data_IF_569616419051
#
_entry.id   IF_569616419051
#
_cell.length_a   1.000
_cell.length_b   1.000
_cell.length_c   1.000
_cell.angle_alpha   90.00
_cell.angle_beta   90.00
_cell.angle_gamma   90.00
#
_symmetry.space_group_name_H-M   'P 1'
#
loop_
_entity.id
_entity.type
_entity.pdbx_description
1 polymer ?
#
# COMPACT_ATOMS: atom_id res chain seq x y z
N UNK A 1 -46.46 -35.89 31.14
CA UNK A 1 -44.94 -36.83 31.02
C UNK A 1 -44.82 -36.58 29.67
N UNK A 2 -45.69 -36.89 28.69
CA UNK A 2 -45.54 -36.75 27.35
C UNK A 2 -44.98 -35.20 26.55
N UNK A 3 -45.49 -34.54 27.04
CA UNK A 3 -44.89 -32.77 27.07
C UNK A 3 -43.75 -32.46 27.57
N UNK A 4 -43.06 -32.84 28.24
CA UNK A 4 -41.61 -32.91 29.03
C UNK A 4 -40.57 -33.46 28.17
N UNK A 5 -41.11 -34.81 27.70
CA UNK A 5 -39.89 -35.29 26.91
C UNK A 5 -39.71 -34.71 25.34
N UNK A 6 -40.97 -34.28 24.83
CA UNK A 6 -40.78 -33.31 23.73
C UNK A 6 -39.62 -31.79 23.63
N UNK A 7 -40.33 -31.30 24.80
CA UNK A 7 -39.41 -29.87 25.01
C UNK A 7 -38.00 -30.53 25.16
N UNK A 8 -37.27 -31.96 25.97
CA UNK A 8 -36.09 -32.36 25.67
C UNK A 8 -35.52 -32.98 24.65
N UNK A 9 -36.35 -33.26 23.95
CA UNK A 9 -36.00 -33.84 22.70
C UNK A 9 -35.27 -32.91 21.24
N UNK A 10 -36.02 -31.99 21.19
CA UNK A 10 -36.25 -30.50 20.69
C UNK A 10 -34.40 -29.83 21.12
N UNK A 11 -35.20 -29.68 22.22
CA UNK A 11 -33.32 -29.08 23.36
C UNK A 11 -32.01 -29.70 22.53
N UNK A 12 -32.12 -31.08 22.66
CA UNK A 12 -31.24 -31.91 22.72
C UNK A 12 -30.49 -31.89 20.83
N UNK A 13 -31.56 -31.69 19.99
CA UNK A 13 -31.42 -31.67 18.30
C UNK A 13 -30.85 -30.01 18.30
N UNK A 14 -31.24 -28.85 18.91
CA UNK A 14 -30.94 -27.91 19.00
C UNK A 14 -29.31 -27.70 19.41
N UNK A 15 -29.03 -28.45 20.38
CA UNK A 15 -28.08 -28.48 20.51
C UNK A 15 -26.44 -29.11 19.72
N UNK A 16 -27.58 -30.56 19.43
CA UNK A 16 -26.76 -31.27 18.55
C UNK A 16 -26.42 -30.42 16.59
N UNK A 17 -27.26 -29.87 16.60
CA UNK A 17 -27.12 -29.46 14.96
C UNK A 17 -26.25 -27.64 15.18
N UNK A 18 -26.56 -27.22 16.87
CA UNK A 18 -25.25 -26.03 16.93
C UNK A 18 -24.05 -26.83 17.05
N UNK A 19 -23.40 -28.29 17.58
CA UNK A 19 -22.16 -28.99 17.85
C UNK A 19 -21.88 -28.96 16.11
N UNK A 20 -22.71 -29.80 15.39
CA UNK A 20 -22.02 -29.60 13.83
C UNK A 20 -21.86 -28.52 13.56
N UNK A 21 -22.54 -27.72 13.62
CA UNK A 21 -22.22 -26.09 12.86
C UNK A 21 -20.78 -25.89 13.39
N UNK A 22 -20.32 -25.79 14.91
CA UNK A 22 -19.31 -25.75 15.18
C UNK A 22 -18.45 -26.36 14.98
N UNK A 23 -18.39 -27.88 14.87
CA UNK A 23 -17.16 -28.65 14.39
C UNK A 23 -17.27 -28.41 13.10
N UNK A 24 -17.54 -27.96 11.98
CA UNK A 24 -17.67 -27.45 10.91
C UNK A 24 -16.97 -26.61 10.45
N UNK A 25 -17.33 -25.46 11.33
CA UNK A 25 -16.65 -24.02 11.34
C UNK A 25 -14.82 -24.03 12.08
N UNK A 26 -15.03 -24.98 12.93
CA UNK A 26 -13.53 -25.47 13.32
C UNK A 26 -12.71 -26.02 13.03
N UNK A 27 -13.56 -27.26 11.96
CA UNK A 27 -12.38 -28.18 10.91
C UNK A 27 -12.17 -27.14 9.40
N UNK A 28 -12.93 -25.91 9.18
CA UNK A 28 -12.42 -24.94 8.68
C UNK A 28 -11.17 -23.88 8.65
N UNK A 29 -11.27 -23.88 10.10
CA UNK A 29 -10.13 -22.75 10.60
C UNK A 29 -8.82 -23.12 10.15
N UNK A 30 -8.07 -24.16 10.08
CA UNK A 30 -6.63 -24.69 9.77
C UNK A 30 -6.90 -24.01 8.10
N UNK A 31 -7.50 -24.79 7.55
CA UNK A 31 -7.55 -24.18 5.94
C UNK A 31 -7.57 -22.87 5.65
N UNK A 32 -7.99 -22.07 6.31
CA UNK A 32 -8.22 -20.31 6.26
C UNK A 32 -7.20 -20.05 6.84
N UNK A 33 -6.72 -20.43 8.27
CA UNK A 33 -5.22 -19.85 8.38
C UNK A 33 -4.38 -20.14 7.72
N UNK A 34 -4.15 -21.35 6.63
CA UNK A 34 -3.56 -21.49 5.47
C UNK A 34 -3.41 -20.43 4.05
N UNK A 35 -4.50 -20.45 4.04
CA UNK A 35 -4.68 -19.60 2.83
C UNK A 35 -4.53 -18.32 3.59
N UNK A 36 -5.09 -17.52 4.57
CA UNK A 36 -4.30 -16.44 5.14
C UNK A 36 -2.87 -16.23 4.91
N UNK A 37 -2.18 -17.01 5.52
CA UNK A 37 -1.17 -17.29 5.87
C UNK A 37 -0.22 -16.82 4.45
N UNK A 38 -0.65 -17.98 3.39
CA UNK A 38 0.13 -17.96 2.26
C UNK A 38 -0.48 -16.34 0.88
N UNK A 39 -1.58 -15.99 1.83
CA UNK A 39 -2.11 -14.64 1.00
C UNK A 39 -0.83 -13.35 1.61
N UNK A 40 -0.78 -13.58 2.89
CA UNK A 40 0.26 -12.74 3.74
C UNK A 40 1.91 -12.87 3.10
N UNK A 41 1.89 -14.47 2.67
CA UNK A 41 3.72 -14.84 2.16
C UNK A 41 4.02 -13.65 0.66
N UNK A 42 2.33 -14.21 0.28
CA UNK A 42 3.01 -14.10 -1.68
C UNK A 42 2.44 -12.63 -1.46
N UNK A 43 1.27 -11.93 -1.18
CA UNK A 43 1.05 -10.52 -1.93
C UNK A 43 1.15 -9.26 -0.67
N UNK A 44 1.77 -9.31 0.77
CA UNK A 44 2.12 -8.45 1.12
C UNK A 44 3.53 -7.85 0.87
N UNK A 45 4.61 -8.30 -0.25
CA UNK A 45 5.24 -7.93 -0.74
C UNK A 45 4.81 -6.84 -1.86
N UNK A 46 3.91 -7.04 -2.80
CA UNK A 46 3.27 -6.61 -3.79
C UNK A 46 2.64 -5.19 -3.55
N UNK A 47 2.10 -5.13 -1.98
CA UNK A 47 1.29 -4.17 -1.76
C UNK A 47 1.94 -3.27 -0.42
N UNK A 48 3.42 -3.43 -0.33
CA UNK A 48 4.20 -2.88 0.88
C UNK A 48 5.29 -2.13 0.39
N UNK A 49 5.94 -1.44 0.39
CA UNK A 49 7.43 -1.10 0.46
C UNK A 49 8.67 -2.47 1.64
N UNK A 50 9.51 -2.48 1.61
CA UNK A 50 10.43 -2.78 1.83
C UNK A 50 10.25 -2.53 3.43
N UNK A 51 10.85 -1.69 2.95
CA UNK A 51 11.37 -0.49 4.52
C UNK A 51 9.89 0.12 5.18
N UNK A 52 10.16 -0.14 6.62
CA UNK A 52 8.90 -0.13 7.65
C UNK A 52 9.45 1.88 7.91
N UNK A 53 10.31 1.83 8.02
CA UNK A 53 10.80 3.30 8.84
C UNK A 53 10.61 4.25 7.56
N UNK A 54 9.78 5.31 7.91
CA UNK A 54 9.64 6.15 6.72
C UNK A 54 10.50 6.62 6.52
N UNK A 55 11.33 7.49 6.87
CA UNK A 55 12.69 7.94 5.96
C UNK A 55 13.03 7.20 5.18
N UNK A 56 13.24 5.96 5.09
CA UNK A 56 13.68 4.91 4.19
C UNK A 56 12.74 4.19 3.21
N UNK A 57 11.19 4.03 3.52
CA UNK A 57 10.64 3.84 2.84
C UNK A 57 10.30 5.19 1.81
N UNK A 58 10.36 6.55 1.95
CA UNK A 58 10.87 8.03 1.47
C UNK A 58 11.74 7.80 0.13
N UNK A 59 12.86 7.18 0.76
CA UNK A 59 13.78 7.10 0.00
C UNK A 59 13.53 6.00 -1.42
N UNK A 60 13.23 4.87 -0.73
CA UNK A 60 12.83 3.91 -1.36
C UNK A 60 11.96 4.06 -2.13
N UNK A 61 10.80 4.51 -2.36
CA UNK A 61 9.46 5.31 -3.20
C UNK A 61 10.17 6.29 -4.25
N UNK A 62 10.98 7.42 -3.80
CA UNK A 62 11.46 8.04 -4.44
C UNK A 62 12.41 7.33 -5.62
N UNK A 63 13.28 6.58 -5.44
CA UNK A 63 14.20 5.55 -5.99
C UNK A 63 13.06 4.91 -7.11
N UNK A 64 12.40 4.22 -6.48
CA UNK A 64 11.66 3.88 -7.64
C UNK A 64 10.90 4.70 -8.74
N UNK A 65 10.40 6.07 -8.21
CA UNK A 65 9.41 6.90 -8.88
C UNK A 65 10.87 7.49 -10.03
N UNK A 66 11.71 7.62 -9.48
CA UNK A 66 13.10 8.19 -10.66
C UNK A 66 13.22 7.98 -11.49
N UNK A 67 13.57 6.07 -10.99
CA UNK A 67 13.92 5.02 -12.23
C UNK A 67 13.00 5.00 -13.28
N UNK A 68 11.67 4.98 -13.05
CA UNK A 68 10.58 4.83 -13.83
C UNK A 68 10.39 6.15 -14.86
N UNK A 69 10.72 7.07 -14.38
CA UNK A 69 10.91 8.22 -15.45
C UNK A 69 11.62 8.43 -15.87
N UNK A 70 13.15 8.12 -15.67
CA UNK A 70 14.34 8.06 -16.18
C UNK A 70 14.31 6.67 -17.46
N UNK A 71 13.63 5.92 -17.12
CA UNK A 71 13.83 4.65 -17.70
C UNK A 71 13.13 4.90 -19.25
N UNK A 72 11.85 5.56 -18.77
CA UNK A 72 10.53 5.94 -19.91
C UNK A 72 11.31 7.22 -20.71
N UNK A 73 11.96 8.01 -20.41
CA UNK A 73 12.93 8.91 -21.01
C UNK A 73 12.38 10.75 -20.86
N UNK A 74 12.05 10.45 -19.19
CA UNK A 74 11.39 11.79 -18.19
C UNK A 74 12.73 12.41 -18.30
N UNK A 75 12.46 13.69 -17.64
CA UNK A 75 13.53 14.36 -17.23
C UNK A 75 12.96 15.34 -15.83
N UNK A 76 13.27 14.44 -14.84
CA UNK A 76 12.94 15.32 -13.14
C UNK A 76 13.72 16.36 -13.32
N UNK A 77 12.74 17.50 -12.52
CA UNK A 77 13.26 18.72 -11.93
C UNK A 77 13.29 18.91 -10.81
N UNK A 78 11.88 18.20 -10.19
CA UNK A 78 11.91 18.18 -8.24
C UNK A 78 11.17 16.91 -8.38
N UNK A 79 11.59 16.53 -7.05
CA UNK A 79 11.65 15.37 -6.12
C UNK A 79 11.02 15.80 -5.00
N UNK A 80 10.02 15.59 -4.03
CA UNK A 80 9.67 16.13 -2.74
C UNK A 80 9.49 14.54 -2.22
N UNK A 81 9.04 14.45 -1.00
CA UNK A 81 8.87 13.81 -0.03
C UNK A 81 8.28 14.07 0.82
N UNK A 82 6.57 14.66 1.14
CA UNK A 82 5.81 15.25 1.95
C UNK A 82 6.42 14.05 3.19
N UNK A 83 5.76 14.59 4.59
CA UNK A 83 5.27 13.61 5.49
C UNK A 83 4.22 12.47 5.68
N UNK A 84 4.65 11.51 6.08
CA UNK A 84 3.67 10.38 6.16
C UNK A 84 2.45 10.48 6.76
N UNK A 85 1.86 10.00 5.74
CA UNK A 85 0.30 10.06 6.40
C UNK A 85 -0.09 8.50 7.38
N UNK A 86 -0.88 8.85 8.46
CA UNK A 86 -1.84 7.48 8.69
C UNK A 86 -2.53 7.19 8.09
N UNK A 87 -3.14 6.04 7.64
CA UNK A 87 -4.76 5.57 6.97
C UNK A 87 -4.54 3.53 7.16
N UNK A 88 -5.73 4.22 8.09
CA UNK A 88 -6.30 2.68 8.32
C UNK A 88 -5.50 1.98 8.80
N UNK A 89 -4.15 2.46 9.85
CA UNK A 89 -3.62 1.33 10.76
C UNK A 89 -2.36 1.23 9.36
N UNK A 90 -2.22 1.84 8.29
CA UNK A 90 -0.69 1.31 7.66
C UNK A 90 -0.39 2.94 7.34
N UNK A 91 1.08 3.02 6.96
CA UNK A 91 1.40 4.28 6.94
C UNK A 91 1.73 4.49 5.20
N UNK A 92 0.56 5.65 4.80
CA UNK A 92 1.31 6.17 3.31
C UNK A 92 1.98 7.26 3.42
N UNK A 93 2.74 6.45 2.73
CA UNK A 93 4.29 7.27 2.12
C UNK A 93 4.08 8.35 0.67
N UNK A 94 4.51 9.39 0.47
CA UNK A 94 3.90 9.92 -0.78
C UNK A 94 5.10 10.23 -1.54
N UNK A 95 5.09 10.34 -2.57
CA UNK A 95 6.57 11.36 -3.51
C UNK A 95 5.82 12.47 -4.31
N UNK A 96 5.75 13.33 -4.30
CA UNK A 96 5.54 14.55 -5.10
C UNK A 96 6.51 14.65 -6.29
N UNK A 97 6.34 14.46 -7.41
CA UNK A 97 7.48 14.66 -8.81
C UNK A 97 6.90 15.38 -9.56
N UNK A 98 7.86 16.34 -10.10
CA UNK A 98 7.73 17.31 -11.41
C UNK A 98 8.61 16.84 -12.54
N UNK A 99 8.44 16.62 -13.71
CA UNK A 99 9.54 16.33 -14.85
C UNK A 99 8.76 16.91 -15.75
N UNK A 100 9.44 16.74 -17.04
CA UNK A 100 9.19 16.84 -18.35
C UNK A 100 9.18 15.50 -19.40
N UNK A 101 8.33 15.67 -20.03
CA UNK A 101 8.50 13.79 -21.05
C UNK A 101 7.93 14.85 -22.19
N UNK A 102 8.07 13.82 -23.58
CA UNK A 102 6.90 14.30 -24.77
C UNK A 102 5.58 13.33 -24.17
N UNK A 103 4.30 13.31 -24.68
CA UNK A 103 3.43 12.63 -24.58
C UNK A 103 3.67 10.68 -24.53
N UNK A 104 4.38 10.69 -25.59
CA UNK A 104 4.84 8.76 -25.67
C UNK A 104 5.56 8.28 -24.53
N UNK A 105 6.33 9.29 -24.26
CA UNK A 105 7.14 8.92 -22.91
C UNK A 105 6.34 9.04 -21.70
N UNK A 106 5.17 9.96 -21.42
CA UNK A 106 4.54 10.19 -20.28
C UNK A 106 4.08 8.83 -20.07
N UNK A 107 3.28 8.51 -21.33
CA UNK A 107 2.38 6.85 -21.30
C UNK A 107 3.24 5.94 -21.04
N UNK A 108 4.50 5.51 -21.62
CA UNK A 108 5.75 4.51 -20.88
C UNK A 108 6.06 5.00 -19.02
N UNK A 109 6.39 5.90 -19.01
CA UNK A 109 6.29 6.05 -17.57
C UNK A 109 5.06 5.53 -16.70
N UNK A 110 3.83 6.41 -17.10
CA UNK A 110 2.61 6.08 -16.51
C UNK A 110 2.83 4.17 -16.56
N UNK A 111 2.96 3.94 -17.26
CA UNK A 111 2.74 2.49 -17.33
C UNK A 111 3.71 1.35 -16.94
N UNK A 112 5.00 1.89 -16.39
CA UNK A 112 5.59 1.08 -15.69
C UNK A 112 6.09 1.66 -14.64
N UNK A 113 5.22 3.34 -14.01
CA UNK A 113 4.69 3.20 -12.40
C UNK A 113 3.63 2.56 -11.99
N UNK A 114 2.46 2.17 -12.78
CA UNK A 114 1.47 1.01 -12.94
C UNK A 114 2.01 -0.19 -12.77
N UNK A 115 2.82 -0.82 -13.29
CA UNK A 115 2.72 -2.44 -13.58
C UNK A 115 4.09 -2.96 -12.75
N UNK A 116 4.99 -2.18 -11.72
CA UNK A 116 5.91 -2.51 -10.88
C UNK A 116 5.35 -2.69 -9.25
N UNK A 117 5.79 -3.45 -8.81
CA UNK A 117 5.86 -4.10 -7.55
C UNK A 117 6.76 -3.22 -6.64
N UNK A 118 6.51 -2.68 -5.78
CA UNK A 118 5.26 -2.89 -5.24
C UNK A 118 4.11 -1.84 -5.67
N UNK A 119 2.90 -2.17 -5.74
CA UNK A 119 1.70 -1.17 -6.39
C UNK A 119 2.04 0.07 -5.75
N UNK A 120 1.75 0.97 -6.27
CA UNK A 120 1.92 2.54 -6.64
C UNK A 120 0.60 3.11 -7.01
N UNK A 121 0.61 3.84 -6.55
CA UNK A 121 -0.96 4.63 -7.04
C UNK A 121 -0.45 6.20 -7.67
N UNK A 122 -0.95 6.61 -8.63
CA UNK A 122 -0.90 7.69 -9.01
C UNK A 122 -2.17 8.46 -8.45
N UNK A 123 -1.70 9.59 -7.59
CA UNK A 123 -2.75 10.66 -7.66
C UNK A 123 -2.18 11.86 -8.37
N UNK A 124 -3.34 12.60 -7.98
CA UNK A 124 -2.85 14.43 -8.61
C UNK A 124 -2.37 14.38 -9.60
N UNK A 125 -2.65 14.30 -10.85
CA UNK A 125 -1.64 14.19 -11.97
C UNK A 125 -1.95 15.30 -12.86
N UNK A 126 -1.28 16.32 -12.78
CA UNK A 126 -1.21 17.52 -13.43
C UNK A 126 -0.43 17.73 -15.06
N UNK A 127 -0.95 17.75 -15.66
CA UNK A 127 -0.01 17.61 -17.70
C UNK A 127 -0.30 19.49 -18.03
N UNK A 128 0.74 19.99 -18.22
CA UNK A 128 0.80 21.27 -18.81
C UNK A 128 1.84 21.22 -19.61
N UNK A 129 1.28 22.11 -21.13
CA UNK A 129 1.97 22.12 -22.13
C UNK A 129 2.92 23.12 -22.17
N UNK A 130 3.99 23.21 -22.66
CA UNK A 130 5.55 23.71 -21.66
C UNK A 130 5.37 24.85 -22.97
N UNK A 131 4.51 25.06 -24.16
CA UNK A 131 4.89 25.59 -25.15
C UNK A 131 2.88 26.64 -24.92
N UNK A 132 2.29 26.70 -24.30
CA UNK A 132 1.16 27.27 -24.19
C UNK A 132 1.26 28.65 -24.13
N UNK A 133 2.28 29.44 -24.60
CA UNK A 133 2.38 30.90 -24.30
C UNK A 133 2.95 30.86 -25.97
N UNK A 134 1.84 31.72 -26.97
CA UNK A 134 2.24 32.08 -28.36
C UNK A 134 3.16 31.85 -29.06
N UNK A 135 2.07 30.97 -29.88
CA UNK A 135 2.28 30.64 -31.41
C UNK A 135 2.91 29.79 -31.86
N UNK A 136 3.40 29.40 -31.22
CA UNK A 136 4.54 27.68 -31.33
C UNK A 136 4.28 26.45 -31.76
N UNK A 137 4.71 26.77 -33.65
CA UNK A 137 4.39 25.51 -34.04
C UNK A 137 5.79 25.10 -33.58
N UNK A 138 5.80 23.69 -33.29
CA UNK A 138 6.91 22.81 -33.52
C UNK A 138 7.66 22.37 -34.72
N UNK A 139 8.55 22.30 -34.60
CA UNK A 139 9.10 21.94 -36.11
C UNK A 139 8.65 20.75 -36.63
N UNK A 140 8.17 20.64 -37.89
CA UNK A 140 7.97 19.15 -38.31
C UNK A 140 9.07 18.26 -38.12
N UNK A 141 8.38 16.96 -37.16
CA UNK A 141 9.32 16.25 -36.31
C UNK A 141 9.54 15.87 -35.11
N UNK A 142 9.21 16.78 -34.25
CA UNK A 142 9.56 17.32 -32.87
C UNK A 142 8.32 17.11 -32.08
N UNK A 143 8.16 16.19 -31.30
CA UNK A 143 7.34 16.15 -30.40
C UNK A 143 6.85 17.17 -29.19
N UNK A 144 5.88 17.69 -28.59
CA UNK A 144 5.92 18.99 -27.76
C UNK A 144 6.13 18.11 -26.45
N UNK A 145 6.86 18.77 -25.84
CA UNK A 145 7.61 17.89 -24.55
C UNK A 145 6.23 18.48 -23.39
N UNK A 146 5.48 18.08 -22.48
CA UNK A 146 5.03 17.97 -21.73
C UNK A 146 5.23 18.61 -20.05
N UNK A 147 5.01 19.50 -19.38
CA UNK A 147 5.40 19.67 -17.84
C UNK A 147 4.40 18.75 -17.36
N UNK A 148 4.87 18.07 -16.73
CA UNK A 148 3.80 16.69 -15.86
C UNK A 148 4.47 17.01 -14.44
N UNK A 149 3.44 17.29 -13.39
CA UNK A 149 2.93 16.84 -11.74
C UNK A 149 2.61 15.73 -11.20
N UNK A 150 3.19 15.08 -10.51
CA UNK A 150 2.07 13.85 -10.07
C UNK A 150 2.76 13.61 -8.58
N UNK A 151 1.72 12.80 -7.77
CA UNK A 151 1.72 11.95 -6.48
C UNK A 151 1.67 10.70 -6.48
N UNK A 152 2.92 9.94 -6.15
CA UNK A 152 2.54 8.49 -6.50
C UNK A 152 2.92 8.37 -4.75
N UNK A 153 1.37 7.32 -4.43
CA UNK A 153 1.45 7.04 -3.08
C UNK A 153 1.58 6.04 -2.78
N UNK A 154 2.79 4.99 -2.23
CA UNK A 154 2.54 3.45 -1.78
C UNK A 154 2.23 3.69 -0.38
N UNK A 155 2.32 2.03 0.29
CA UNK A 155 2.09 2.04 1.32
C UNK A 155 3.02 1.31 2.02
N UNK A 156 3.81 1.74 3.77
CA UNK A 156 4.44 0.64 4.55
C UNK A 156 3.54 0.15 5.51
N UNK A 157 4.27 -0.73 5.88
CA UNK A 157 3.27 -1.54 6.91
C UNK A 157 3.90 -0.73 8.32
N UNK A 158 3.06 -0.67 9.31
CA UNK A 158 3.14 0.01 10.36
C UNK A 158 4.68 -0.71 10.88
N UNK A 159 5.23 -0.16 11.59
CA UNK A 159 6.63 -0.31 12.25
C UNK A 159 5.88 -1.11 13.49
N UNK A 160 6.08 -2.37 13.72
CA UNK A 160 5.73 -3.11 14.95
C UNK A 160 6.26 -2.46 16.19
N UNK A 161 5.67 -1.87 17.13
CA UNK A 161 6.70 -1.18 18.31
C UNK A 161 7.03 -1.96 18.68
N UNK A 162 8.63 -1.37 19.02
CA UNK A 162 9.93 -2.02 19.74
C UNK A 162 9.49 -2.23 21.49
N UNK A 163 9.04 -3.23 21.73
CA UNK A 163 9.12 -3.18 23.12
C UNK A 163 9.89 -2.79 23.78
N UNK A 164 8.93 -1.11 24.56
CA UNK A 164 9.84 -0.13 25.61
C UNK A 164 10.48 -1.48 26.36
N UNK A 165 11.96 -1.07 26.56
CA UNK A 165 12.16 -1.41 27.29
C UNK A 165 11.92 -1.73 28.53
N UNK A 166 11.80 -2.77 29.36
CA UNK A 166 11.53 -3.00 30.34
C UNK A 166 11.83 -2.00 31.69
N UNK A 167 10.89 -1.29 32.52
CA UNK A 167 11.27 -0.15 33.29
C UNK A 167 12.00 -0.78 34.67
N UNK A 168 13.03 -0.69 34.68
CA UNK A 168 13.75 -0.93 35.39
C UNK A 168 13.17 -0.85 36.89
N UNK A 169 13.31 -2.26 37.85
CA UNK A 169 12.02 -2.22 39.24
C UNK A 169 12.89 -0.43 39.64
N UNK A 170 12.20 -0.15 40.40
CA UNK A 170 12.61 1.03 41.34
C UNK A 170 13.18 0.97 42.51
N UNK A 171 14.73 1.37 43.07
CA UNK A 171 15.04 0.61 43.21
C UNK A 171 14.48 1.44 45.13
N UNK A 172 13.78 0.27 45.85
CA UNK A 172 13.52 0.61 47.51
C UNK A 172 14.37 1.47 47.73
N UNK A 173 13.66 2.61 48.80
CA UNK A 173 14.78 2.91 49.40
C UNK A 173 15.01 2.17 50.64
N UNK A 174 16.33 1.89 51.49
CA UNK A 174 16.73 1.45 52.40
C UNK A 174 16.15 2.06 53.57
N UNK A 175 15.21 1.32 54.59
CA UNK A 175 14.91 2.55 55.99
C UNK A 175 16.27 2.37 56.67
#
# INVERSE_FOLDING_TARGET
VLLLHRHYDDAIESWTSRLETYRRVAAQAPELRLALDAMRSKDGRRFFLKNTAPNLAGAELQELVKSAIEGGGGRITTSQSPAPREDGGFRQIVASVQFFATVPNLQRILHAIETREPYLAVENVTIRPTNAFRGFKPAAGQEPEVNVQLDVAAWAMPETPKPAPAAAPAARPAA
#
